data_IF_270599369974
#
_entry.id   IF_270599369974
#
_cell.length_a   1.000
_cell.length_b   1.000
_cell.length_c   1.000
_cell.angle_alpha   90.00
_cell.angle_beta   90.00
_cell.angle_gamma   90.00
#
_symmetry.space_group_name_H-M   'P 1'
#
loop_
_entity.id
_entity.type
_entity.pdbx_description
1 polymer ?
#
# COMPACT_ATOMS: atom_id res chain seq x y z
N UNK A 1 -17.87 -45.59 0.52
CA UNK A 1 -19.32 -45.85 1.22
C UNK A 1 -19.11 -43.88 2.51
N UNK A 2 -20.25 -43.04 1.71
CA UNK A 2 -21.04 -42.52 2.37
C UNK A 2 -20.20 -41.38 2.98
N UNK A 3 -20.94 -40.05 2.56
CA UNK A 3 -21.12 -38.84 2.85
C UNK A 3 -21.16 -38.45 4.62
N UNK A 4 -20.81 -37.44 5.24
CA UNK A 4 -21.50 -36.17 5.33
C UNK A 4 -20.50 -35.21 6.28
N UNK A 5 -21.01 -33.59 5.90
CA UNK A 5 -19.86 -32.70 7.43
C UNK A 5 -20.67 -32.09 8.16
N UNK A 6 -19.80 -31.87 9.24
CA UNK A 6 -19.97 -30.62 10.03
C UNK A 6 -19.29 -29.57 9.90
N UNK A 7 -19.06 -28.41 10.13
CA UNK A 7 -18.22 -27.36 10.29
C UNK A 7 -18.50 -26.93 11.85
N UNK A 8 -17.53 -26.83 12.37
CA UNK A 8 -17.77 -25.99 13.69
C UNK A 8 -16.81 -24.69 13.29
N UNK A 9 -16.75 -23.53 14.12
CA UNK A 9 -16.12 -22.59 14.21
C UNK A 9 -15.43 -22.38 15.31
N UNK A 10 -14.04 -22.09 14.96
CA UNK A 10 -13.91 -20.97 16.48
C UNK A 10 -13.18 -20.32 15.82
N UNK A 11 -13.86 -19.12 16.17
CA UNK A 11 -12.91 -17.29 16.32
C UNK A 11 -12.07 -17.59 17.68
N UNK A 12 -11.04 -16.51 18.04
CA UNK A 12 -10.68 -15.54 18.86
C UNK A 12 -9.31 -15.64 19.19
N UNK A 13 -8.48 -14.55 19.26
CA UNK A 13 -7.01 -14.44 19.16
C UNK A 13 -6.49 -13.15 18.72
N UNK A 14 -7.38 -11.58 18.47
CA UNK A 14 -6.64 -10.59 18.23
C UNK A 14 -7.25 -9.90 19.35
N UNK A 15 -5.93 -8.98 20.17
CA UNK A 15 -5.94 -8.11 20.72
C UNK A 15 -6.73 -7.12 20.56
N UNK A 16 -7.49 -6.07 21.06
CA UNK A 16 -8.42 -4.97 20.56
C UNK A 16 -7.87 -3.50 20.59
N UNK A 17 -8.47 -2.34 19.74
CA UNK A 17 -8.93 -1.38 20.26
C UNK A 17 -10.03 -0.82 18.83
N UNK A 18 -11.28 -0.48 19.05
CA UNK A 18 -12.31 0.48 18.42
C UNK A 18 -13.38 0.74 18.85
N UNK A 19 -13.15 1.75 19.31
CA UNK A 19 -14.69 2.72 19.98
C UNK A 19 -16.44 1.73 19.87
N UNK A 20 -16.81 2.02 20.80
CA UNK A 20 -17.81 1.49 21.03
C UNK A 20 -18.68 2.30 20.81
N UNK A 21 -19.10 2.51 19.67
CA UNK A 21 -20.48 3.08 18.98
C UNK A 21 -21.26 2.09 18.61
N UNK A 22 -22.18 1.70 18.76
CA UNK A 22 -23.54 0.60 18.04
C UNK A 22 -23.44 0.86 16.92
N UNK A 23 -22.74 -0.03 16.04
CA UNK A 23 -22.75 -0.40 14.70
C UNK A 23 -24.19 -0.62 14.25
N UNK A 24 -24.35 -0.97 12.65
CA UNK A 24 -25.19 -1.10 12.14
C UNK A 24 -25.72 -2.40 12.24
N UNK A 25 -27.03 -2.94 12.99
CA UNK A 25 -27.56 -4.25 13.62
C UNK A 25 -26.82 -5.26 12.53
N UNK A 26 -26.50 -6.50 13.44
CA UNK A 26 -25.83 -7.58 12.45
C UNK A 26 -26.68 -7.45 11.26
N UNK A 27 -27.59 -8.12 11.65
CA UNK A 27 -28.92 -8.23 9.93
C UNK A 27 -29.33 -6.96 9.56
N UNK A 28 -28.67 -6.32 9.83
CA UNK A 28 -29.20 -4.67 8.67
C UNK A 28 -29.40 -5.36 7.13
N UNK A 29 -30.18 -4.79 6.69
CA UNK A 29 -29.91 -4.99 5.03
C UNK A 29 -28.24 -4.26 4.21
N UNK A 30 -27.66 -4.90 3.85
CA UNK A 30 -26.40 -4.37 2.77
C UNK A 30 -25.94 -3.24 3.86
N UNK A 31 -25.20 -3.86 5.24
CA UNK A 31 -24.57 -3.34 5.72
C UNK A 31 -23.12 -2.99 5.09
N UNK A 32 -22.38 -4.12 4.16
CA UNK A 32 -20.90 -4.20 3.71
C UNK A 32 -21.19 -3.16 3.19
N UNK A 33 -22.45 -3.11 1.92
CA UNK A 33 -22.39 -1.69 1.20
C UNK A 33 -22.03 -0.43 1.82
N UNK A 34 -23.36 -0.20 2.96
CA UNK A 34 -23.26 1.11 3.82
C UNK A 34 -22.12 1.68 4.17
N UNK A 35 -21.19 0.06 5.12
CA UNK A 35 -19.78 0.43 5.19
C UNK A 35 -18.57 0.96 4.46
N UNK A 36 -19.07 0.40 3.23
CA UNK A 36 -18.16 0.55 2.12
C UNK A 36 -18.49 1.74 1.54
N UNK A 37 -19.43 2.64 1.78
CA UNK A 37 -20.08 3.87 1.27
C UNK A 37 -19.59 4.90 2.62
N UNK A 38 -18.85 4.05 3.26
CA UNK A 38 -18.62 5.41 5.17
C UNK A 38 -20.26 4.90 5.65
N UNK A 39 -21.15 4.75 5.82
CA UNK A 39 -22.04 4.69 6.96
C UNK A 39 -21.75 3.35 7.57
N UNK A 40 -21.67 3.46 8.58
CA UNK A 40 -20.97 2.70 9.92
C UNK A 40 -21.84 2.35 11.17
N UNK A 41 -23.25 3.34 10.97
CA UNK A 41 -23.88 3.42 12.28
C UNK A 41 -25.59 3.91 11.94
N UNK A 42 -26.24 3.02 12.50
CA UNK A 42 -27.51 3.78 12.39
C UNK A 42 -27.91 5.31 12.21
N UNK A 43 -27.01 5.90 13.33
CA UNK A 43 -27.38 7.56 13.48
C UNK A 43 -26.42 8.33 12.34
N UNK A 44 -25.57 7.67 11.90
CA UNK A 44 -24.84 8.31 10.65
C UNK A 44 -25.62 7.92 9.50
N UNK A 45 -26.49 6.63 9.13
CA UNK A 45 -27.58 6.45 7.94
C UNK A 45 -28.61 7.48 7.66
N UNK A 46 -28.96 8.04 9.40
CA UNK A 46 -30.30 9.17 9.72
C UNK A 46 -30.28 10.30 8.82
N UNK A 47 -28.23 10.45 8.35
CA UNK A 47 -27.70 11.84 8.65
C UNK A 47 -27.62 12.18 6.80
N UNK A 48 -28.12 10.61 5.96
CA UNK A 48 -27.99 10.49 4.43
C UNK A 48 -29.02 11.39 3.81
N UNK A 49 -28.72 12.67 3.11
CA UNK A 49 -29.85 12.94 2.95
C UNK A 49 -30.38 12.34 1.41
N UNK A 50 -29.66 11.59 0.69
CA UNK A 50 -29.57 10.66 -0.33
C UNK A 50 -29.05 9.25 -0.44
N UNK A 51 -29.92 8.31 -0.35
CA UNK A 51 -29.48 7.02 -0.66
C UNK A 51 -28.25 6.45 -1.79
N UNK A 52 -29.62 7.30 -2.70
CA UNK A 52 -29.05 7.16 -3.92
C UNK A 52 -27.70 7.83 -4.47
N UNK A 53 -27.09 8.57 -3.80
CA UNK A 53 -25.59 9.12 -3.77
C UNK A 53 -25.07 8.96 -3.65
N UNK A 54 -25.26 7.41 -2.41
CA UNK A 54 -24.11 6.76 -1.83
C UNK A 54 -23.31 5.67 -2.70
N UNK A 55 -22.32 5.95 -2.54
CA UNK A 55 -20.93 5.62 -3.40
C UNK A 55 -21.70 3.79 -3.68
N UNK A 56 -22.07 2.97 -4.65
CA UNK A 56 -22.48 2.22 -4.72
C UNK A 56 -23.67 1.37 -4.07
N UNK A 57 -24.46 2.35 -3.81
CA UNK A 57 -26.34 2.16 -3.26
C UNK A 57 -27.17 2.95 -4.38
N UNK A 58 -27.68 1.64 -5.42
CA UNK A 58 -28.34 2.50 -6.60
C UNK A 58 -29.58 2.18 -5.95
N UNK A 59 -30.80 2.47 -6.85
CA UNK A 59 -31.82 2.90 -6.37
C UNK A 59 -33.12 1.48 -6.12
N UNK A 60 -32.63 0.39 -6.28
CA UNK A 60 -33.37 -0.79 -5.51
C UNK A 60 -32.50 -1.14 -4.36
N UNK A 61 -31.52 -0.51 -4.11
CA UNK A 61 -30.81 -0.93 -2.45
C UNK A 61 -31.24 -0.11 -1.70
N UNK A 62 -31.60 1.48 -2.20
CA UNK A 62 -31.78 3.16 -1.28
C UNK A 62 -33.36 2.48 -0.85
N UNK A 63 -34.14 1.24 -1.75
CA UNK A 63 -35.81 1.44 -1.19
C UNK A 63 -35.44 0.25 -0.06
N UNK A 64 -34.82 -1.20 -0.04
CA UNK A 64 -34.73 -1.80 0.83
C UNK A 64 -34.13 -1.09 2.02
N UNK A 65 -32.92 -0.38 2.01
CA UNK A 65 -32.47 0.02 3.32
C UNK A 65 -33.10 1.06 4.18
N UNK A 66 -34.22 1.91 3.21
CA UNK A 66 -34.91 3.27 3.88
C UNK A 66 -35.94 2.31 4.45
N UNK A 67 -36.77 0.71 3.86
CA UNK A 67 -37.75 0.36 4.80
C UNK A 67 -37.15 -0.35 5.83
N UNK A 68 -36.03 -0.49 6.28
CA UNK A 68 -35.60 -1.09 7.07
C UNK A 68 -35.25 0.09 8.50
N UNK A 69 -34.66 1.21 7.95
CA UNK A 69 -34.16 2.08 8.99
C UNK A 69 -36.12 2.78 9.55
N UNK A 70 -36.83 2.58 8.91
CA UNK A 70 -38.52 2.78 9.03
C UNK A 70 -38.60 1.71 10.51
N UNK A 71 -38.26 0.35 9.72
CA UNK A 71 -38.95 -0.86 11.10
C UNK A 71 -37.83 -0.61 11.82
N UNK A 72 -36.68 -0.08 12.33
CA UNK A 72 -36.08 0.14 13.43
C UNK A 72 -36.59 1.27 14.03
N UNK A 73 -37.09 2.52 13.50
CA UNK A 73 -37.47 4.05 14.18
C UNK A 73 -38.95 3.41 14.91
N UNK A 74 -39.85 2.66 14.61
CA UNK A 74 -41.04 1.89 15.19
C UNK A 74 -40.80 1.15 16.15
N UNK A 75 -39.33 0.37 16.71
CA UNK A 75 -39.22 -0.17 17.62
C UNK A 75 -38.35 0.40 18.84
N UNK A 76 -38.08 1.40 18.99
CA UNK A 76 -37.33 2.25 20.10
C UNK A 76 -38.22 3.21 20.51
N UNK A 77 -38.62 2.49 21.60
CA UNK A 77 -39.60 2.89 22.67
C UNK A 77 -38.96 2.78 24.27
N UNK A 78 -38.21 3.60 24.81
CA UNK A 78 -37.61 3.83 26.44
C UNK A 78 -36.48 2.97 26.54
N UNK A 79 -35.48 4.04 27.21
CA UNK A 79 -35.13 3.69 28.41
C UNK A 79 -33.86 4.36 29.13
N UNK A 80 -34.36 5.21 30.07
CA UNK A 80 -33.19 5.81 30.99
C UNK A 80 -31.68 5.30 31.97
N UNK A 81 -30.98 6.30 31.40
CA UNK A 81 -29.71 5.93 31.83
C UNK A 81 -29.37 6.63 33.27
N UNK A 82 -28.94 5.53 34.47
CA UNK A 82 -28.17 5.88 35.56
C UNK A 82 -27.23 6.60 35.27
N UNK A 83 -27.00 7.54 35.92
CA UNK A 83 -25.60 8.03 35.83
C UNK A 83 -25.10 7.47 37.64
N UNK A 84 -23.47 6.63 37.04
CA UNK A 84 -22.76 6.05 38.23
C UNK A 84 -21.50 7.03 37.90
N UNK A 85 -21.16 7.74 38.78
CA UNK A 85 -19.90 8.99 38.63
C UNK A 85 -18.53 7.83 38.57
N UNK A 86 -18.15 8.27 37.68
CA UNK A 86 -16.46 7.25 37.02
C UNK A 86 -15.37 8.30 38.00
N UNK A 87 -14.73 7.60 38.96
CA UNK A 87 -13.54 8.05 39.50
C UNK A 87 -12.81 8.63 38.40
N UNK A 88 -11.95 10.00 38.70
CA UNK A 88 -11.39 10.60 38.06
C UNK A 88 -9.99 9.82 37.88
N UNK A 89 -9.51 10.06 36.78
CA UNK A 89 -8.28 9.85 36.10
C UNK A 89 -7.35 10.12 36.43
N UNK A 90 -5.86 10.08 36.94
CA UNK A 90 -4.95 10.58 37.25
C UNK A 90 -4.02 11.33 35.54
N UNK A 91 -4.92 11.31 34.90
CA UNK A 91 -4.09 12.25 33.41
C UNK A 91 -5.32 13.51 33.27
N UNK A 92 -6.35 13.08 33.86
CA UNK A 92 -7.16 14.71 33.82
C UNK A 92 -7.07 15.61 34.70
N UNK A 93 -5.89 16.07 34.22
CA UNK A 93 -4.75 17.46 34.89
C UNK A 93 -5.07 18.27 33.60
N UNK A 94 -5.77 19.60 34.09
CA UNK A 94 -6.04 20.46 32.92
C UNK A 94 -4.02 21.04 31.92
N UNK A 95 -3.87 21.17 30.77
CA UNK A 95 -2.80 20.94 30.41
C UNK A 95 -2.33 22.50 30.99
N UNK A 96 -1.55 22.45 31.74
CA UNK A 96 -0.17 23.30 32.04
C UNK A 96 0.92 22.20 31.43
N UNK A 97 1.48 22.35 30.50
CA UNK A 97 2.45 22.04 29.70
C UNK A 97 4.04 21.46 31.03
N UNK A 98 3.88 19.98 31.17
CA UNK A 98 5.38 20.13 31.80
C UNK A 98 6.55 19.81 31.12
N UNK A 99 7.47 20.85 31.67
CA UNK A 99 9.17 21.04 30.45
C UNK A 99 9.19 19.51 29.53
N UNK A 100 9.60 20.10 28.82
CA UNK A 100 9.98 19.09 27.68
C UNK A 100 11.56 18.28 27.86
N UNK A 101 11.89 17.55 27.98
CA UNK A 101 13.09 16.82 28.47
C UNK A 101 13.82 17.58 27.37
N UNK A 102 15.05 18.17 27.46
CA UNK A 102 15.74 18.59 26.66
C UNK A 102 16.56 18.45 26.12
N UNK A 103 16.67 17.46 25.17
CA UNK A 103 16.93 16.99 24.01
C UNK A 103 17.37 17.82 23.16
N UNK A 104 18.18 18.89 22.67
CA UNK A 104 18.69 19.61 21.24
C UNK A 104 17.78 19.11 20.13
N UNK A 105 16.62 19.90 19.84
CA UNK A 105 15.76 19.15 18.92
C UNK A 105 16.56 20.13 18.05
N UNK A 106 17.16 19.18 16.97
CA UNK A 106 17.67 20.02 15.69
C UNK A 106 16.81 21.28 15.47
N UNK A 107 17.02 22.60 15.64
CA UNK A 107 16.76 23.54 15.36
C UNK A 107 16.36 24.08 13.94
N UNK A 108 16.67 22.94 13.22
CA UNK A 108 16.66 23.34 11.74
C UNK A 108 15.00 24.20 11.49
N UNK A 109 15.67 25.63 10.69
CA UNK A 109 14.30 26.31 10.18
C UNK A 109 14.04 25.19 8.76
N UNK A 110 13.09 24.82 8.54
CA UNK A 110 12.56 24.26 7.46
C UNK A 110 11.54 25.84 7.02
N UNK A 111 12.54 26.63 6.24
CA UNK A 111 12.34 27.26 5.06
C UNK A 111 11.34 26.43 4.08
N UNK A 112 10.21 26.22 4.47
CA UNK A 112 9.08 25.97 3.68
C UNK A 112 8.28 27.04 3.04
N UNK A 113 8.93 27.25 1.58
CA UNK A 113 8.09 27.97 0.89
C UNK A 113 6.63 28.77 1.21
N UNK A 114 6.26 29.48 1.70
CA UNK A 114 5.30 30.18 1.43
C UNK A 114 3.88 30.43 0.17
N UNK A 115 3.27 29.43 -0.65
CA UNK A 115 2.83 29.77 -1.94
C UNK A 115 3.07 27.80 -3.00
N UNK A 116 2.95 28.07 -3.81
CA UNK A 116 2.82 27.34 -4.89
C UNK A 116 4.17 27.33 -5.25
N UNK A 117 4.96 26.17 -5.07
CA UNK A 117 6.13 26.52 -5.27
C UNK A 117 6.44 25.87 -6.89
N UNK A 118 6.50 27.21 -8.04
CA UNK A 118 6.49 27.11 -9.56
C UNK A 118 7.99 26.67 -9.95
N UNK A 119 8.49 25.05 -9.97
CA UNK A 119 9.57 25.22 -10.70
C UNK A 119 9.29 24.42 -12.11
N UNK A 120 10.08 25.27 -13.18
CA UNK A 120 9.75 25.20 -14.69
C UNK A 120 11.41 24.09 -14.65
N UNK A 121 11.25 23.34 -14.79
CA UNK A 121 12.42 22.01 -15.96
C UNK A 121 12.07 22.05 -17.32
N UNK A 122 13.49 21.90 -17.68
CA UNK A 122 13.29 21.27 -19.44
C UNK A 122 14.00 20.05 -19.61
N UNK A 123 13.61 19.42 -19.96
CA UNK A 123 14.15 18.14 -20.06
C UNK A 123 14.23 17.54 -21.98
N UNK A 124 15.26 17.03 -22.23
CA UNK A 124 15.47 16.70 -23.41
C UNK A 124 13.96 15.98 -23.64
N UNK A 125 13.55 15.80 -24.68
CA UNK A 125 12.87 14.18 -24.99
C UNK A 125 13.22 13.66 -26.41
N UNK A 126 12.93 12.36 -25.86
CA UNK A 126 14.18 11.49 -26.97
C UNK A 126 12.42 11.18 -27.65
N UNK A 127 12.47 11.49 -29.03
CA UNK A 127 11.04 10.80 -29.85
C UNK A 127 11.43 9.61 -30.30
N UNK A 128 10.76 9.09 -30.55
CA UNK A 128 11.18 7.56 -30.77
C UNK A 128 10.93 7.67 -32.63
N UNK A 129 11.76 6.42 -32.74
CA UNK A 129 12.20 6.54 -34.13
C UNK A 129 13.32 7.22 -34.70
N UNK A 130 13.98 8.21 -33.35
CA UNK A 130 15.05 9.69 -34.01
C UNK A 130 16.28 8.72 -33.69
N UNK A 131 16.66 8.07 -32.57
CA UNK A 131 17.97 7.92 -32.33
C UNK A 131 17.88 6.08 -32.41
N UNK A 132 19.21 5.45 -32.74
CA UNK A 132 19.53 4.17 -33.18
C UNK A 132 20.68 4.13 -31.97
N UNK A 133 20.73 2.91 -31.22
CA UNK A 133 21.39 2.64 -29.93
C UNK A 133 22.74 3.27 -29.82
N UNK A 134 23.42 2.56 -31.25
CA UNK A 134 24.67 3.40 -31.18
C UNK A 134 24.98 4.86 -31.38
N UNK A 135 23.99 5.77 -31.95
CA UNK A 135 23.85 7.31 -31.62
C UNK A 135 24.22 7.61 -29.83
N UNK A 136 23.39 6.83 -29.01
CA UNK A 136 23.03 7.11 -28.13
C UNK A 136 24.36 6.18 -27.12
N UNK A 137 25.31 5.41 -27.61
CA UNK A 137 26.50 4.98 -27.23
C UNK A 137 26.49 3.85 -26.54
N UNK A 138 25.37 2.91 -26.64
CA UNK A 138 25.05 1.67 -26.18
C UNK A 138 25.53 0.99 -27.42
N UNK A 139 26.23 -0.66 -27.16
CA UNK A 139 26.87 -1.42 -27.97
C UNK A 139 25.39 -2.20 -28.08
N UNK A 140 25.50 -3.44 -29.25
CA UNK A 140 24.46 -4.15 -29.26
C UNK A 140 24.05 -5.02 -28.50
N UNK A 141 25.16 -5.38 -27.87
CA UNK A 141 25.60 -6.80 -26.62
C UNK A 141 24.25 -5.62 -25.33
N UNK A 142 24.97 -4.49 -25.46
CA UNK A 142 24.01 -3.70 -24.10
C UNK A 142 22.79 -3.87 -24.27
N UNK A 143 22.16 -3.68 -25.24
CA UNK A 143 20.46 -3.32 -25.75
C UNK A 143 20.19 -4.76 -25.89
N UNK A 144 20.59 -5.78 -26.26
CA UNK A 144 19.58 -7.30 -26.23
C UNK A 144 20.07 -7.04 -24.65
N UNK A 145 20.66 -7.43 -23.76
CA UNK A 145 20.72 -7.11 -22.07
C UNK A 145 19.48 -6.43 -21.68
N UNK A 146 18.99 -5.40 -21.89
CA UNK A 146 18.40 -4.77 -21.17
C UNK A 146 16.38 -5.11 -22.41
N UNK A 147 16.68 -5.73 -23.59
CA UNK A 147 15.52 -6.75 -23.92
C UNK A 147 15.30 -8.15 -23.34
N UNK A 148 16.68 -8.35 -22.88
CA UNK A 148 16.28 -9.70 -22.46
C UNK A 148 15.89 -9.55 -20.98
N UNK A 149 16.01 -8.23 -20.13
CA UNK A 149 15.44 -7.94 -18.73
C UNK A 149 14.63 -7.77 -19.06
N UNK A 150 14.07 -7.07 -19.74
CA UNK A 150 12.48 -6.94 -19.81
C UNK A 150 11.74 -7.73 -20.63
N UNK A 151 11.81 -9.20 -21.31
CA UNK A 151 11.36 -10.04 -21.59
C UNK A 151 10.62 -11.09 -20.51
N UNK A 152 12.11 -11.46 -19.67
CA UNK A 152 12.31 -12.12 -18.50
C UNK A 152 11.15 -11.68 -17.46
N UNK A 153 11.60 -10.21 -17.49
CA UNK A 153 9.88 -9.70 -16.10
C UNK A 153 8.87 -9.92 -16.71
N UNK A 154 8.47 -9.51 -18.32
CA UNK A 154 7.06 -10.36 -18.81
C UNK A 154 7.32 -11.52 -18.75
N UNK A 155 7.59 -12.49 -18.94
CA UNK A 155 7.33 -14.18 -18.81
C UNK A 155 7.12 -14.33 -16.96
N UNK A 156 7.76 -13.46 -16.45
CA UNK A 156 7.84 -13.59 -15.06
C UNK A 156 6.48 -12.99 -14.26
N UNK A 157 5.72 -12.12 -14.58
CA UNK A 157 4.96 -11.65 -14.72
C UNK A 157 3.20 -12.22 -15.18
N UNK A 158 3.67 -12.75 -16.19
CA UNK A 158 3.02 -13.48 -17.12
C UNK A 158 2.50 -15.44 -16.14
N UNK A 159 3.60 -15.64 -15.76
CA UNK A 159 3.54 -16.89 -14.92
C UNK A 159 3.29 -16.41 -13.31
N UNK A 160 3.05 -15.12 -12.94
CA UNK A 160 2.45 -14.97 -11.46
C UNK A 160 0.96 -14.71 -11.56
N UNK A 161 0.90 -14.24 -13.03
CA UNK A 161 -0.66 -14.08 -13.03
C UNK A 161 -1.56 -15.41 -13.41
N UNK A 162 -1.30 -16.38 -13.61
CA UNK A 162 -0.98 -17.73 -14.11
C UNK A 162 -1.45 -18.41 -12.50
N UNK A 163 -0.23 -18.16 -11.61
CA UNK A 163 -0.52 -18.54 -10.77
C UNK A 163 -1.65 -18.32 -9.55
N UNK A 164 -1.63 -17.18 -9.91
CA UNK A 164 -3.07 -16.45 -8.91
C UNK A 164 -4.05 -16.44 -9.42
N UNK A 165 -4.85 -16.72 -10.89
CA UNK A 165 -5.48 -17.34 -11.23
C UNK A 165 -6.06 -18.67 -10.82
N UNK A 166 -4.85 -19.98 -10.71
CA UNK A 166 -5.18 -20.79 -10.01
C UNK A 166 -5.16 -21.25 -8.37
N UNK A 167 -4.94 -19.81 -7.36
CA UNK A 167 -5.21 -19.25 -5.82
C UNK A 167 -3.85 -19.89 -5.19
N UNK A 168 -2.54 -19.78 -6.54
CA UNK A 168 -1.62 -20.65 -5.46
C UNK A 168 -0.67 -19.19 -4.79
N UNK A 169 -0.75 -18.01 -5.21
CA UNK A 169 -0.33 -17.00 -4.81
C UNK A 169 -1.56 -15.96 -4.10
N UNK A 170 -1.47 -15.94 -2.77
CA UNK A 170 -2.39 -15.22 -2.05
C UNK A 170 -2.45 -13.53 -1.51
N UNK A 171 -3.33 -13.28 -1.31
CA UNK A 171 -3.15 -11.41 -0.83
C UNK A 171 -4.01 -11.11 -2.72
N UNK A 172 -3.02 -9.62 -2.40
CA UNK A 172 -3.53 -8.97 -3.63
C UNK A 172 -2.25 -9.06 -4.92
N UNK A 173 -2.51 -9.00 -6.03
CA UNK A 173 -1.14 -9.56 -7.38
C UNK A 173 -0.87 -7.63 -7.24
N UNK A 174 0.23 -7.56 -7.75
CA UNK A 174 0.44 -5.95 -8.73
C UNK A 174 1.50 -6.40 -9.67
N UNK A 175 1.00 -6.49 -10.41
CA UNK A 175 2.07 -7.10 -11.91
C UNK A 175 2.74 -5.81 -12.69
N UNK A 176 4.08 -6.44 -12.82
CA UNK A 176 4.65 -5.26 -13.88
C UNK A 176 4.48 -5.20 -15.30
N UNK A 177 3.50 -5.77 -15.46
CA UNK A 177 3.63 -5.88 -16.94
C UNK A 177 3.13 -4.48 -17.24
N UNK A 178 3.84 -4.04 -18.61
CA UNK A 178 3.64 -2.53 -19.32
C UNK A 178 4.41 -1.72 -18.71
N UNK A 179 5.46 -1.83 -17.77
CA UNK A 179 6.15 -0.92 -17.37
C UNK A 179 8.12 -1.35 -17.39
N UNK A 180 8.42 -2.76 -17.79
CA UNK A 180 9.21 -3.23 -18.07
C UNK A 180 10.96 -2.02 -18.17
N UNK A 181 10.19 -1.45 -19.64
CA UNK A 181 11.20 -0.72 -19.48
C UNK A 181 11.82 0.50 -18.13
N UNK A 182 10.93 0.91 -17.73
CA UNK A 182 11.14 1.98 -16.64
C UNK A 182 11.94 1.13 -15.62
N UNK A 183 11.61 0.15 -15.23
CA UNK A 183 12.54 -0.95 -14.47
C UNK A 183 13.85 -1.13 -15.01
N UNK A 184 14.42 -1.77 -16.28
CA UNK A 184 15.25 -2.05 -16.85
C UNK A 184 16.34 -0.92 -17.30
N UNK A 185 15.34 0.18 -17.35
CA UNK A 185 16.23 1.26 -17.95
C UNK A 185 16.78 1.85 -16.82
N UNK A 186 15.89 2.05 -15.81
CA UNK A 186 16.29 3.00 -14.45
C UNK A 186 17.37 2.14 -13.78
N UNK A 187 17.26 0.79 -13.90
CA UNK A 187 18.40 0.10 -12.86
C UNK A 187 19.68 0.41 -13.96
N UNK A 188 19.61 -0.23 -15.00
CA UNK A 188 20.99 0.82 -15.96
C UNK A 188 21.44 2.46 -16.02
N UNK A 189 21.09 3.02 -15.50
CA UNK A 189 21.53 4.26 -15.10
C UNK A 189 22.34 4.26 -13.19
N UNK A 190 21.86 3.04 -12.60
CA UNK A 190 22.75 2.91 -11.65
C UNK A 190 23.75 2.38 -11.14
N UNK A 191 24.42 2.17 -10.17
CA UNK A 191 25.72 1.59 -9.89
C UNK A 191 25.11 0.23 -9.37
N UNK A 192 24.76 -0.89 -9.29
CA UNK A 192 24.61 -2.09 -8.68
C UNK A 192 25.11 -2.43 -7.48
N UNK A 193 24.18 -2.64 -6.45
CA UNK A 193 25.19 -3.43 -5.27
C UNK A 193 24.99 -1.82 -4.52
N UNK A 194 25.56 -0.77 -4.74
CA UNK A 194 25.93 0.56 -4.72
C UNK A 194 25.13 0.98 -3.90
N UNK A 195 24.05 1.99 -5.08
CA UNK A 195 23.10 2.72 -5.72
C UNK A 195 21.61 1.78 -5.16
N UNK A 196 20.48 2.52 -4.58
CA UNK A 196 19.51 1.89 -3.86
C UNK A 196 18.42 2.42 -4.96
N UNK A 197 16.77 1.35 -4.41
CA UNK A 197 15.30 1.64 -5.54
C UNK A 197 14.91 1.76 -3.49
N UNK A 198 13.66 2.48 -3.90
CA UNK A 198 12.85 2.34 -3.33
C UNK A 198 11.41 2.65 -3.66
N UNK A 199 10.24 1.51 -3.58
CA UNK A 199 9.40 2.15 -4.81
C UNK A 199 7.76 1.57 -3.95
N UNK A 200 6.82 1.79 -4.79
CA UNK A 200 5.68 1.59 -4.35
C UNK A 200 5.52 0.40 -4.55
N UNK A 201 3.71 -0.53 -4.55
CA UNK A 201 3.41 -1.69 -4.51
C UNK A 201 3.80 -2.59 -5.98
N UNK A 202 4.14 -1.92 -6.68
CA UNK A 202 4.47 -2.48 -7.78
C UNK A 202 5.98 -2.67 -8.25
N UNK A 203 6.33 -3.69 -7.63
CA UNK A 203 7.94 -4.00 -7.09
C UNK A 203 8.88 -5.22 -7.68
N UNK A 204 7.89 -5.59 -8.59
CA UNK A 204 8.57 -6.85 -9.19
C UNK A 204 9.43 -7.01 -10.31
N UNK A 205 9.06 -6.36 -11.20
CA UNK A 205 10.04 -5.56 -12.28
C UNK A 205 11.17 -4.93 -11.82
N UNK A 206 11.39 -4.12 -10.62
CA UNK A 206 12.19 -3.36 -10.10
C UNK A 206 13.10 -4.38 -8.91
N UNK A 207 12.89 -5.20 -8.62
CA UNK A 207 13.65 -6.35 -7.86
C UNK A 207 14.33 -7.33 -8.95
N UNK A 208 13.59 -7.65 -9.92
CA UNK A 208 14.36 -8.43 -10.91
C UNK A 208 15.14 -7.50 -11.64
N UNK A 209 15.03 -6.67 -11.95
CA UNK A 209 16.15 -5.35 -12.66
C UNK A 209 17.43 -5.74 -11.95
N UNK A 210 17.04 -5.21 -10.33
CA UNK A 210 18.25 -5.14 -9.74
C UNK A 210 18.77 -6.02 -9.06
N UNK A 211 18.97 -7.42 -9.91
CA UNK A 211 19.18 -8.93 -9.58
C UNK A 211 18.02 -9.84 -8.80
N UNK A 212 17.60 -9.64 -8.47
CA UNK A 212 16.14 -10.76 -7.59
C UNK A 212 16.44 -11.68 -8.87
N UNK A 213 16.02 -12.85 -8.49
CA UNK A 213 16.12 -14.35 -9.31
C UNK A 213 15.00 -14.33 -9.61
N UNK A 214 14.05 -14.97 -10.47
CA UNK A 214 13.25 -15.76 -10.86
C UNK A 214 12.43 -16.34 -9.62
N UNK A 215 13.12 -17.41 -9.32
CA UNK A 215 13.28 -18.07 -8.50
C UNK A 215 12.80 -17.85 -7.12
N UNK A 216 13.84 -16.33 -6.49
CA UNK A 216 13.83 -16.37 -4.92
C UNK A 216 12.30 -15.45 -5.31
N UNK A 217 11.99 -14.05 -6.17
CA UNK A 217 10.83 -13.88 -6.31
C UNK A 217 9.68 -14.80 -6.60
N UNK A 218 9.36 -15.82 -7.47
CA UNK A 218 8.63 -16.73 -8.06
C UNK A 218 8.11 -16.98 -5.79
N UNK A 219 9.32 -17.45 -5.50
CA UNK A 219 9.30 -18.33 -3.77
C UNK A 219 8.61 -17.49 -3.02
N UNK A 220 8.96 -16.40 -3.02
CA UNK A 220 8.17 -14.67 -2.59
C UNK A 220 6.41 -14.67 -2.82
N UNK A 221 6.26 -14.96 -3.79
CA UNK A 221 4.76 -14.86 -4.03
C UNK A 221 4.17 -15.91 -3.82
N UNK A 222 4.83 -17.36 -3.51
CA UNK A 222 3.95 -18.51 -3.12
C UNK A 222 4.35 -18.48 -1.57
N UNK A 223 5.15 -17.30 -0.76
CA UNK A 223 4.89 -17.39 0.52
C UNK A 223 5.30 -18.44 1.15
N UNK A 224 6.47 -19.10 0.34
CA UNK A 224 8.05 -19.69 0.40
C UNK A 224 8.86 -19.15 1.28
N UNK A 225 9.62 -19.49 2.58
CA UNK A 225 10.75 -19.36 2.95
C UNK A 225 11.89 -19.07 2.40
N UNK A 226 12.27 -19.32 1.09
CA UNK A 226 13.20 -19.16 0.24
C UNK A 226 12.63 -17.86 -0.69
N UNK A 227 11.80 -17.28 -0.48
CA UNK A 227 11.60 -15.94 -1.27
C UNK A 227 12.42 -14.84 -0.14
N UNK A 228 12.79 -13.68 -1.17
CA UNK A 228 13.26 -12.64 -0.74
C UNK A 228 12.77 -12.16 0.47
N UNK A 229 12.10 -12.28 1.03
CA UNK A 229 11.26 -11.26 2.11
C UNK A 229 10.68 -12.71 3.19
N UNK A 230 11.43 -14.19 2.94
CA UNK A 230 10.92 -15.54 3.47
C UNK A 230 8.86 -15.55 3.27
N UNK A 231 8.68 -15.03 2.02
CA UNK A 231 7.30 -15.70 2.04
C UNK A 231 6.37 -14.89 3.17
N UNK A 232 6.84 -13.74 3.67
CA UNK A 232 6.10 -12.72 4.53
C UNK A 232 5.83 -11.31 3.80
N UNK A 233 6.39 -10.91 2.58
CA UNK A 233 6.44 -9.66 1.96
C UNK A 233 4.99 -10.33 0.74
N UNK A 234 5.37 -10.92 0.41
CA UNK A 234 4.42 -11.24 -1.03
C UNK A 234 4.14 -10.24 -1.94
N UNK A 235 3.39 -9.98 -2.45
CA UNK A 235 3.46 -9.69 -4.02
C UNK A 235 4.02 -7.68 -3.89
N UNK A 236 3.24 -7.42 -2.87
CA UNK A 236 3.30 -5.09 -2.62
C UNK A 236 5.27 -5.60 -1.63
N UNK A 237 5.90 -6.26 -1.16
CA UNK A 237 7.53 -6.26 -0.60
C UNK A 237 8.04 -7.22 -0.92
N UNK A 238 8.85 -6.97 -2.38
CA UNK A 238 10.01 -7.53 -2.76
C UNK A 238 11.19 -6.47 -1.64
N UNK A 239 12.18 -7.40 -1.06
CA UNK A 239 13.04 -6.21 -0.69
C UNK A 239 14.39 -7.10 0.02
N UNK A 240 15.51 -6.35 -0.60
CA UNK A 240 16.85 -7.28 -0.64
C UNK A 240 17.68 -6.72 -0.51
N UNK A 241 18.27 -6.25 0.98
CA UNK A 241 19.16 -5.50 1.67
C UNK A 241 20.30 -5.58 0.59
N UNK A 242 21.01 -6.72 -0.06
CA UNK A 242 22.27 -7.29 -0.34
C UNK A 242 22.07 -6.37 -1.72
N UNK A 243 20.87 -6.46 -2.47
CA UNK A 243 20.83 -6.17 -3.83
C UNK A 243 20.25 -4.65 -3.55
N UNK A 244 20.57 -3.80 -2.62
CA UNK A 244 19.94 -2.74 -2.56
C UNK A 244 18.18 -2.59 -2.77
N UNK A 245 17.16 -3.33 -2.71
CA UNK A 245 16.00 -3.21 -2.81
C UNK A 245 15.42 -3.21 -1.63
N UNK A 246 15.48 -1.36 -1.39
CA UNK A 246 14.40 -1.16 0.20
C UNK A 246 13.03 -1.64 -0.11
N UNK A 247 12.76 -2.13 -1.10
CA UNK A 247 11.22 -2.92 -0.80
C UNK A 247 10.12 -2.25 -1.63
N UNK A 248 8.95 -2.77 -1.86
CA UNK A 248 7.66 -1.99 -2.49
C UNK A 248 6.94 -1.79 -1.12
N UNK A 249 6.27 -0.51 -0.89
CA UNK A 249 5.26 -0.04 -0.23
C UNK A 249 3.81 -0.34 -0.42
N UNK A 250 2.87 -1.10 -0.24
CA UNK A 250 1.49 -1.43 -0.28
C UNK A 250 0.86 0.16 0.72
N UNK A 251 1.53 1.04 1.61
CA UNK A 251 0.71 2.37 1.71
C UNK A 251 1.79 3.69 0.52
N UNK A 252 0.79 3.80 -0.09
CA UNK A 252 1.09 4.77 -0.94
C UNK A 252 1.80 6.04 -0.54
N UNK A 253 2.89 6.43 -1.39
CA UNK A 253 3.25 7.61 -0.67
C UNK A 253 4.06 7.47 0.53
N UNK A 254 4.49 5.97 1.53
CA UNK A 254 4.91 5.94 2.36
C UNK A 254 6.18 5.91 2.49
N UNK A 255 6.54 5.43 0.99
CA UNK A 255 7.98 5.40 0.81
C UNK A 255 8.86 6.72 0.40
N UNK A 256 7.94 7.74 0.31
CA UNK A 256 8.75 8.59 -0.22
C UNK A 256 9.59 9.62 0.80
N UNK A 257 9.32 9.40 2.10
CA UNK A 257 9.97 10.04 3.02
C UNK A 257 11.05 9.51 3.25
N UNK A 258 10.71 7.96 3.49
CA UNK A 258 11.93 6.67 3.41
C UNK A 258 12.72 7.15 2.48
N UNK A 259 12.95 7.02 1.22
CA UNK A 259 13.33 7.25 -0.05
C UNK A 259 14.83 8.52 0.27
N UNK A 260 14.12 9.75 0.62
CA UNK A 260 14.99 10.85 1.40
C UNK A 260 15.82 10.58 2.58
N UNK A 261 15.40 9.55 3.10
CA UNK A 261 15.65 9.08 4.49
C UNK A 261 17.51 8.33 4.24
N UNK A 262 16.77 7.25 2.94
CA UNK A 262 18.19 6.60 2.57
C UNK A 262 19.00 7.63 1.47
N UNK A 263 18.08 8.54 1.15
CA UNK A 263 19.41 9.46 0.03
C UNK A 263 20.55 10.74 0.87
N UNK A 264 20.17 10.61 1.85
CA UNK A 264 20.30 11.48 3.08
C UNK A 264 21.30 10.92 3.76
N UNK A 265 21.30 9.27 3.98
CA UNK A 265 21.90 8.31 4.88
C UNK A 265 23.40 8.08 3.53
N UNK A 266 23.19 8.22 2.75
CA UNK A 266 24.51 8.36 1.47
C UNK A 266 24.75 9.71 1.41
N UNK A 267 24.17 11.15 1.91
CA UNK A 267 24.70 12.41 2.23
C UNK A 267 25.56 12.04 3.39
N UNK A 268 25.29 11.88 3.75
CA UNK A 268 25.70 11.88 5.73
C UNK A 268 27.12 11.14 5.77
N UNK A 269 27.10 10.14 4.49
CA UNK A 269 28.20 8.84 4.48
C UNK A 269 29.23 9.78 3.87
N UNK A 270 29.07 10.06 2.94
CA UNK A 270 30.06 10.60 1.75
C UNK A 270 30.41 9.77 0.54
N UNK A 271 29.61 8.79 0.60
CA UNK A 271 29.78 7.58 -0.30
C UNK A 271 28.99 7.83 -1.88
N UNK A 272 29.38 9.09 -2.00
CA UNK A 272 28.71 9.26 -3.74
C UNK A 272 27.57 8.07 -4.30
N UNK A 273 26.98 7.40 -3.41
CA UNK A 273 25.48 7.16 -3.54
C UNK A 273 24.13 7.51 -3.77
N UNK A 274 23.67 6.76 -4.94
CA UNK A 274 22.19 7.50 -4.66
C UNK A 274 21.12 6.94 -4.74
N UNK A 275 19.71 6.91 -4.32
CA UNK A 275 18.69 6.69 -4.19
C UNK A 275 17.56 6.99 -5.04
N UNK A 276 17.00 5.93 -6.06
CA UNK A 276 15.90 6.03 -6.94
C UNK A 276 14.37 5.77 -5.97
N UNK A 277 13.29 6.57 -6.55
CA UNK A 277 12.21 6.63 -5.63
C UNK A 277 11.17 6.56 -6.38
N UNK A 278 10.28 5.67 -6.50
CA UNK A 278 8.98 5.62 -7.45
C UNK A 278 7.97 5.49 -6.46
#
# INVERSE_FOLDING_TARGET
MADNPSAHTSNSGSNGSVDDKPGLPEDFPHASRLERAGVTSLAGLREVESLEELTGIGPAYADDIQKALDEVADAGGGNDVATTEGRSSPLAGNGESEDTVGGAATRQSLDIPEGPIEETVSFDTYPVDTYEHDALGFADEEVIDLLRNMLLQRRFENRCRQMYQQQKISGFLHLYIGQEAVSTGSVNAIDLGEDSIITAYRDHGMGLAMGMTPEEGMAELFGKRTGCSKGKGGSMHFFDREKKMMGGHGIVGAHLPLGVGIAFAHKYRGDDEVCLCF
#
